data_IF_331832860689
#
_entry.id   IF_331832860689
#
_cell.length_a   1.000
_cell.length_b   1.000
_cell.length_c   1.000
_cell.angle_alpha   90.00
_cell.angle_beta   90.00
_cell.angle_gamma   90.00
#
_symmetry.space_group_name_H-M   'P 1'
#
loop_
_entity.id
_entity.type
_entity.pdbx_description
1 polymer ?
#
# COMPACT_ATOMS: atom_id res chain seq x y z
N UNK A 1 1.19 12.71 18.98
CA UNK A 1 0.59 12.71 17.82
C UNK A 1 1.58 11.83 16.46
N UNK A 2 0.73 11.56 15.82
CA UNK A 2 1.28 10.69 14.78
C UNK A 2 2.17 11.85 14.06
N UNK A 3 2.99 11.07 13.11
CA UNK A 3 3.74 12.14 12.08
C UNK A 3 2.35 11.68 10.64
N UNK A 4 2.11 10.27 10.30
CA UNK A 4 1.61 9.71 9.34
C UNK A 4 0.74 8.63 10.36
N UNK A 5 -0.66 9.15 9.37
CA UNK A 5 -1.91 7.85 9.54
C UNK A 5 -1.61 7.14 7.84
N UNK A 6 -2.05 5.90 8.58
CA UNK A 6 -1.47 5.01 7.21
C UNK A 6 -3.11 4.20 7.04
N UNK A 7 -3.74 3.92 6.31
CA UNK A 7 -5.15 3.41 6.40
C UNK A 7 -4.78 1.94 5.25
N UNK A 8 -4.69 0.87 5.38
CA UNK A 8 -4.68 -0.49 4.41
C UNK A 8 -5.06 -1.68 4.85
N UNK A 9 -4.31 -2.28 4.31
CA UNK A 9 -4.52 -3.84 4.82
C UNK A 9 -3.13 -4.76 5.70
N UNK A 10 -3.55 -5.49 6.58
CA UNK A 10 -2.45 -6.59 7.08
C UNK A 10 -2.87 -7.54 6.16
N UNK A 11 -1.99 -8.53 5.31
CA UNK A 11 -2.03 -9.66 5.45
C UNK A 11 -1.03 -10.62 6.04
N UNK A 12 -1.21 -11.70 6.50
CA UNK A 12 0.19 -12.78 6.75
C UNK A 12 0.36 -13.43 6.04
N UNK A 13 1.72 -13.08 5.24
CA UNK A 13 2.67 -13.58 4.30
C UNK A 13 3.19 -14.99 4.58
N UNK A 14 2.14 -15.98 3.71
CA UNK A 14 3.16 -17.56 3.90
C UNK A 14 3.50 -17.77 2.63
N UNK A 15 5.22 -17.44 2.92
CA UNK A 15 6.22 -18.14 1.77
C UNK A 15 6.32 -18.93 2.06
N UNK A 16 6.38 -19.74 0.77
CA UNK A 16 6.70 -21.14 0.61
C UNK A 16 8.20 -21.55 -0.20
N UNK A 17 9.71 -21.70 0.06
CA UNK A 17 10.61 -21.52 -1.16
C UNK A 17 11.04 -23.20 -1.08
N UNK A 18 10.71 -23.38 -2.56
CA UNK A 18 11.24 -24.83 -3.23
C UNK A 18 11.97 -24.51 -4.30
N UNK A 19 12.17 -25.29 -5.16
CA UNK A 19 13.55 -25.76 -6.39
C UNK A 19 12.38 -25.13 -7.43
N UNK A 20 10.85 -24.96 -7.92
CA UNK A 20 10.08 -24.59 -8.43
C UNK A 20 8.86 -24.22 -7.93
N UNK A 21 7.63 -23.63 -8.99
CA UNK A 21 6.60 -23.27 -8.60
C UNK A 21 5.67 -24.69 -8.83
N UNK A 22 4.83 -25.13 -8.09
CA UNK A 22 3.85 -26.50 -8.40
C UNK A 22 3.15 -25.87 -9.83
N UNK A 23 2.79 -26.83 -10.57
CA UNK A 23 1.38 -26.71 -11.78
C UNK A 23 0.51 -27.22 -11.32
N UNK A 24 -0.75 -27.73 -11.29
CA UNK A 24 -2.09 -27.79 -11.41
C UNK A 24 -1.99 -29.38 -11.27
N UNK A 25 -2.35 -30.30 -10.16
CA UNK A 25 -1.99 -31.51 -10.10
C UNK A 25 -0.93 -32.03 -9.38
N UNK A 26 0.13 -30.94 -9.44
CA UNK A 26 1.61 -31.55 -8.97
C UNK A 26 1.45 -31.46 -7.30
N UNK A 27 2.28 -32.06 -6.17
CA UNK A 27 2.91 -32.14 -5.26
C UNK A 27 4.41 -31.73 -5.06
N UNK A 28 4.78 -31.02 -4.49
CA UNK A 28 6.23 -30.59 -4.35
C UNK A 28 6.41 -30.66 -2.85
N UNK A 29 7.57 -30.74 -2.55
CA UNK A 29 8.45 -30.93 -0.90
C UNK A 29 9.07 -29.43 -0.96
N UNK A 30 9.05 -28.33 -0.72
CA UNK A 30 9.73 -27.25 0.01
C UNK A 30 10.93 -27.50 0.79
N UNK A 31 11.37 -26.47 0.45
CA UNK A 31 12.87 -26.54 1.47
C UNK A 31 12.38 -25.97 3.37
N UNK A 32 11.93 -24.75 2.79
CA UNK A 32 11.63 -23.96 3.90
C UNK A 32 9.89 -22.64 3.53
N UNK A 33 9.52 -22.36 5.03
CA UNK A 33 8.75 -21.59 4.60
C UNK A 33 9.56 -20.28 5.60
N UNK A 34 8.02 -19.47 5.88
CA UNK A 34 7.95 -18.46 6.53
C UNK A 34 6.79 -17.61 6.52
N UNK A 35 6.38 -17.16 7.80
CA UNK A 35 5.28 -16.47 8.20
C UNK A 35 5.84 -15.12 8.17
N UNK A 36 5.22 -13.50 7.54
CA UNK A 36 5.56 -12.74 7.96
C UNK A 36 4.37 -11.59 7.57
N UNK A 37 4.64 -10.46 8.05
CA UNK A 37 4.02 -9.04 7.29
C UNK A 37 3.84 -8.61 6.32
N UNK A 38 2.66 -8.99 5.71
CA UNK A 38 2.80 -8.17 4.44
C UNK A 38 1.33 -7.31 4.43
N UNK A 39 0.87 -7.04 2.79
CA UNK A 39 -0.02 -5.61 2.62
C UNK A 39 0.75 -4.99 2.49
N UNK A 40 0.24 -3.91 0.98
CA UNK A 40 0.79 -2.78 0.67
C UNK A 40 1.24 -1.39 1.78
N UNK A 41 -0.16 -1.58 2.80
CA UNK A 41 -0.28 -0.18 3.59
C UNK A 41 0.55 -0.88 5.26
N UNK A 42 0.45 -2.22 5.67
CA UNK A 42 1.06 -2.50 6.66
C UNK A 42 2.48 -2.51 6.33
N UNK A 43 3.32 -2.65 4.92
CA UNK A 43 4.53 -2.73 4.97
C UNK A 43 5.43 -1.54 4.65
N UNK A 44 4.04 -0.30 4.01
CA UNK A 44 4.26 1.31 4.33
C UNK A 44 4.64 1.75 5.84
N UNK A 45 3.81 1.26 6.53
CA UNK A 45 3.62 1.47 7.42
C UNK A 45 4.53 1.19 8.42
N UNK A 46 5.55 -0.10 8.52
CA UNK A 46 6.59 -0.79 9.05
C UNK A 46 7.88 0.35 8.16
N UNK A 47 7.57 0.48 6.83
CA UNK A 47 9.17 1.43 6.59
C UNK A 47 9.24 2.54 7.19
N UNK A 48 7.60 3.47 6.95
CA UNK A 48 7.95 4.74 7.87
C UNK A 48 8.20 4.75 9.23
N UNK A 49 7.91 3.89 10.30
CA UNK A 49 8.22 3.43 11.58
C UNK A 49 9.90 3.11 11.60
N UNK A 50 10.38 2.45 10.52
CA UNK A 50 11.60 1.69 10.88
C UNK A 50 12.75 3.49 10.20
N UNK A 51 12.28 4.04 9.55
CA UNK A 51 12.43 5.58 9.19
C UNK A 51 12.45 6.56 10.17
N UNK A 52 11.82 6.07 11.43
CA UNK A 52 11.82 7.46 12.47
C UNK A 52 10.55 8.26 12.69
N UNK A 53 9.71 7.77 11.27
CA UNK A 53 8.42 8.33 11.60
C UNK A 53 7.47 7.45 12.69
N UNK A 54 6.15 8.61 13.54
CA UNK A 54 5.71 8.16 14.17
C UNK A 54 4.53 7.48 13.35
N UNK A 55 4.22 6.43 13.49
CA UNK A 55 2.69 5.72 12.60
C UNK A 55 1.70 5.62 13.23
N UNK A 56 0.32 6.37 12.85
CA UNK A 56 -1.22 5.82 13.65
C UNK A 56 -1.17 4.64 11.91
N UNK A 57 -1.24 3.59 12.57
CA UNK A 57 -2.14 2.07 11.43
C UNK A 57 -4.08 2.01 11.62
N UNK A 58 -4.58 1.98 10.73
CA UNK A 58 -5.75 2.02 10.82
C UNK A 58 -6.52 0.55 9.94
N UNK A 59 -6.39 -0.12 10.26
CA UNK A 59 -6.79 -1.31 9.70
C UNK A 59 -7.97 -2.11 10.36
N UNK A 60 -8.30 -3.55 9.56
CA UNK A 60 -9.17 -4.75 10.18
C UNK A 60 -8.61 -6.07 10.23
N UNK A 61 -8.35 -6.19 10.89
CA UNK A 61 -8.12 -7.86 11.66
C UNK A 61 -8.97 -8.42 11.64
N UNK A 62 -8.92 -10.26 11.71
CA UNK A 62 -9.68 -11.36 12.50
C UNK A 62 -9.62 -11.35 13.95
N UNK A 63 -10.40 -11.92 14.49
CA UNK A 63 -9.88 -12.61 16.23
C UNK A 63 -9.29 -13.70 15.48
N UNK A 64 -8.31 -14.04 15.41
CA UNK A 64 -7.45 -14.84 14.57
C UNK A 64 -5.95 -15.30 15.29
N UNK A 65 -5.25 -16.34 15.41
CA UNK A 65 -4.02 -15.97 15.45
C UNK A 65 -3.07 -14.91 14.46
N UNK A 66 -3.64 -14.93 13.35
CA UNK A 66 -2.82 -14.05 12.08
C UNK A 66 -3.00 -12.49 12.67
N UNK A 67 -4.53 -12.29 13.38
CA UNK A 67 -4.58 -10.85 14.33
C UNK A 67 -3.66 -10.81 14.79
N UNK A 68 -3.31 -11.56 16.16
CA UNK A 68 -2.55 -11.51 17.36
C UNK A 68 -1.31 -11.28 16.37
N UNK A 69 -0.99 -12.29 15.76
CA UNK A 69 0.56 -11.93 15.10
C UNK A 69 0.49 -10.70 14.47
N UNK A 70 0.00 -9.65 13.58
CA UNK A 70 -0.44 -8.72 13.08
C UNK A 70 0.26 -7.40 14.34
N UNK A 71 -0.81 -7.76 15.20
CA UNK A 71 -0.33 -7.08 16.54
C UNK A 71 0.77 -6.97 16.74
N UNK A 72 1.34 -8.06 17.36
CA UNK A 72 2.54 -8.44 18.21
C UNK A 72 3.89 -7.79 16.98
N UNK A 73 3.80 -7.89 15.81
CA UNK A 73 4.12 -7.31 14.31
C UNK A 73 4.68 -6.07 14.51
N UNK A 74 3.13 -5.37 14.76
CA UNK A 74 3.12 -3.69 14.64
C UNK A 74 3.70 -2.84 15.56
N UNK A 75 3.68 -3.72 16.61
CA UNK A 75 4.05 -3.09 17.67
C UNK A 75 5.39 -3.70 18.10
N UNK A 76 6.08 -3.99 17.45
CA UNK A 76 7.56 -4.77 18.01
C UNK A 76 8.08 -3.57 16.79
N UNK A 77 7.62 -2.99 15.69
CA UNK A 77 8.05 -2.02 14.74
C UNK A 77 7.73 -0.48 15.53
N UNK A 78 6.93 -0.13 16.54
CA UNK A 78 6.94 1.03 17.19
C UNK A 78 5.27 1.51 16.50
N UNK A 79 4.31 0.53 15.76
CA UNK A 79 3.38 0.90 15.22
C UNK A 79 2.11 1.79 16.25
N UNK A 80 1.66 2.78 16.48
CA UNK A 80 0.25 2.57 16.76
C UNK A 80 -0.66 1.69 16.37
N UNK A 81 -0.86 0.88 17.47
CA UNK A 81 -2.35 -0.19 17.10
C UNK A 81 -3.37 0.50 17.21
N UNK A 82 -3.89 1.20 18.02
CA UNK A 82 -5.02 1.72 18.59
C UNK A 82 -6.64 2.25 17.89
N UNK A 83 -5.95 2.14 16.64
CA UNK A 83 -7.07 2.06 15.55
C UNK A 83 -6.96 0.79 14.88
N UNK A 84 -7.10 0.14 15.42
CA UNK A 84 -7.04 -1.46 14.29
C UNK A 84 -8.19 -2.01 15.22
N UNK A 85 -9.48 -2.40 13.66
CA UNK A 85 -10.40 -2.98 14.19
C UNK A 85 -10.64 -4.28 14.43
N UNK A 86 -11.06 -5.28 15.63
CA UNK A 86 -10.92 -6.74 15.75
C UNK A 86 -12.06 -7.00 15.34
N UNK A 87 -12.85 -7.82 13.81
CA UNK A 87 -13.47 -8.85 13.26
C UNK A 87 -13.91 -9.54 14.66
N UNK A 88 -14.79 -10.49 14.71
CA UNK A 88 -15.32 -11.62 14.95
C UNK A 88 -16.25 -12.55 13.85
N UNK A 89 -16.20 -11.92 12.70
CA UNK A 89 -16.91 -12.47 11.56
C UNK A 89 -16.03 -12.75 10.57
N UNK A 90 -15.09 -11.94 10.20
CA UNK A 90 -13.80 -12.22 9.29
C UNK A 90 -12.93 -12.55 9.76
N UNK A 91 -12.02 -13.51 8.88
CA UNK A 91 -10.65 -13.42 9.48
C UNK A 91 -9.62 -13.11 8.92
N UNK A 92 -8.44 -12.99 9.30
CA UNK A 92 -7.35 -12.19 9.06
C UNK A 92 -6.96 -12.01 7.37
N UNK A 93 -6.54 -11.15 6.88
CA UNK A 93 -5.88 -11.28 5.03
C UNK A 93 -4.74 -12.55 5.49
N UNK A 94 -4.50 -13.35 3.94
CA UNK A 94 -3.30 -14.24 4.37
C UNK A 94 -2.94 -14.16 2.91
N UNK A 95 -1.61 -14.48 2.46
CA UNK A 95 -0.84 -14.76 1.55
C UNK A 95 -0.31 -16.00 1.24
N UNK A 96 -0.28 -16.82 0.12
CA UNK A 96 0.29 -17.88 -0.48
C UNK A 96 0.68 -17.72 -1.25
N UNK A 97 2.40 -17.81 -1.16
CA UNK A 97 3.72 -17.02 -1.46
C UNK A 97 4.70 -18.30 -2.31
N UNK A 98 4.62 -18.86 -3.54
CA UNK A 98 5.11 -19.72 -3.73
C UNK A 98 6.87 -19.48 -3.98
N UNK A 99 8.00 -19.70 -3.70
CA UNK A 99 8.65 -19.14 -4.47
C UNK A 99 9.64 -20.09 -5.39
N UNK A 100 10.25 -19.76 -6.12
CA UNK A 100 11.29 -20.85 -7.22
C UNK A 100 12.61 -20.42 -6.58
N UNK A 101 13.38 -20.91 -5.70
CA UNK A 101 14.75 -20.06 -5.64
C UNK A 101 16.00 -20.35 -6.55
N UNK A 102 15.81 -20.89 -7.58
CA UNK A 102 16.73 -20.53 -8.85
C UNK A 102 16.40 -20.08 -9.30
N UNK A 103 15.06 -19.13 -9.62
CA UNK A 103 14.79 -17.75 -10.36
C UNK A 103 14.52 -16.54 -9.89
N UNK A 104 14.35 -16.76 -8.64
CA UNK A 104 13.75 -15.89 -7.91
C UNK A 104 11.90 -15.85 -8.17
N UNK A 105 11.91 -16.33 -9.06
CA UNK A 105 10.03 -16.00 -9.72
C UNK A 105 8.87 -16.63 -8.68
N UNK A 106 8.48 -16.16 -8.66
CA UNK A 106 6.76 -16.51 -7.15
C UNK A 106 5.84 -16.74 -7.92
N UNK A 107 4.92 -17.22 -7.30
CA UNK A 107 3.20 -17.22 -7.60
C UNK A 107 2.74 -16.78 -6.27
N UNK A 108 1.48 -16.14 -6.47
CA UNK A 108 1.03 -15.32 -4.96
C UNK A 108 -0.55 -15.56 -5.22
N UNK A 109 -1.37 -15.89 -3.94
CA UNK A 109 -2.50 -15.74 -3.92
C UNK A 109 -2.81 -14.95 -2.76
N UNK A 110 -4.09 -13.98 -2.45
CA UNK A 110 -3.77 -12.73 -1.37
C UNK A 110 -5.39 -13.14 -1.20
N UNK A 111 -5.91 -13.35 -0.13
CA UNK A 111 -7.40 -13.35 0.83
C UNK A 111 -7.48 -12.48 1.53
N UNK A 112 -7.49 -11.02 1.19
CA UNK A 112 -7.54 -10.19 2.14
C UNK A 112 -8.48 -9.73 3.24
N UNK A 113 -9.33 -11.10 3.63
CA UNK A 113 -10.25 -11.02 4.55
C UNK A 113 -10.93 -10.05 5.43
N UNK A 114 -11.06 -9.67 6.39
CA UNK A 114 -11.86 -8.91 7.21
C UNK A 114 -11.46 -7.50 6.56
N UNK A 115 -10.34 -6.91 6.48
CA UNK A 115 -10.41 -5.73 5.42
C UNK A 115 -11.20 -5.25 4.26
N UNK A 116 -11.31 -6.59 3.88
CA UNK A 116 -12.04 -6.28 2.40
C UNK A 116 -13.67 -6.20 3.12
N UNK A 117 -14.18 -6.14 4.47
CA UNK A 117 -15.24 -5.96 4.85
C UNK A 117 -15.61 -4.65 6.21
N UNK A 118 -14.70 -3.73 5.71
CA UNK A 118 -14.31 -2.31 6.31
C UNK A 118 -15.22 -1.19 5.82
N UNK A 119 -15.85 -0.64 6.94
CA UNK A 119 -17.35 0.22 6.55
C UNK A 119 -16.47 1.51 7.24
N UNK A 120 -17.08 2.67 6.63
CA UNK A 120 -16.82 3.97 6.77
C UNK A 120 -17.46 4.37 8.32
N UNK A 121 -18.58 3.53 8.96
CA UNK A 121 -18.50 3.46 10.06
C UNK A 121 -18.15 3.04 11.62
N UNK A 122 -16.53 2.62 10.88
CA UNK A 122 -16.33 1.64 11.72
C UNK A 122 -14.98 2.26 11.92
N UNK A 123 -14.31 3.62 10.88
CA UNK A 123 -13.22 4.36 11.03
C UNK A 123 -13.53 5.45 12.12
N UNK A 124 -12.40 4.95 13.28
CA UNK A 124 -12.48 6.58 14.36
C UNK A 124 -11.44 7.66 13.15
N UNK A 125 -12.49 8.53 12.44
CA UNK A 125 -12.39 9.40 11.93
C UNK A 125 -11.50 10.43 12.13
N UNK A 126 -11.68 10.76 13.72
CA UNK A 126 -11.03 12.01 14.35
C UNK A 126 -9.47 11.30 14.51
N UNK A 127 -9.12 9.77 14.78
CA UNK A 127 -7.95 9.90 14.96
C UNK A 127 -6.72 10.04 13.49
N UNK A 128 -7.66 10.57 12.49
CA UNK A 128 -6.40 10.67 11.24
C UNK A 128 -6.03 12.30 11.48
N UNK A 129 -6.74 13.14 11.96
CA UNK A 129 -6.37 14.70 12.20
C UNK A 129 -5.30 14.65 12.95
N UNK A 130 -4.76 13.65 13.48
CA UNK A 130 -4.23 14.14 14.84
C UNK A 130 -2.52 13.95 14.00
N UNK A 131 -2.43 13.86 12.60
CA UNK A 131 -1.46 13.04 11.83
C UNK A 131 -1.15 14.35 11.03
N UNK A 132 -0.29 14.49 9.92
CA UNK A 132 0.05 16.26 8.94
C UNK A 132 -0.33 14.93 7.82
N UNK A 133 0.16 13.81 7.54
CA UNK A 133 -0.30 12.83 6.53
C UNK A 133 -1.36 11.70 6.68
N UNK A 134 -1.79 11.91 5.34
CA UNK A 134 -2.45 10.57 5.68
C UNK A 134 -2.36 9.87 4.33
N UNK A 135 -1.66 8.45 4.52
CA UNK A 135 -1.28 7.49 2.85
C UNK A 135 -2.35 6.46 3.10
N UNK A 136 -2.53 6.18 1.97
CA UNK A 136 -3.65 4.90 1.73
C UNK A 136 -3.80 4.31 0.65
N UNK A 137 -3.85 2.95 0.08
CA UNK A 137 -3.93 2.06 -1.36
C UNK A 137 -5.01 2.07 -1.28
N UNK A 138 -5.24 0.62 -2.57
CA UNK A 138 -6.64 0.41 -3.22
C UNK A 138 -6.81 -0.70 -2.85
N UNK A 139 -6.47 -1.50 -1.60
CA UNK A 139 -6.78 -3.19 -1.22
C UNK A 139 -7.82 -3.19 0.05
N UNK A 140 -8.82 -1.86 0.38
CA UNK A 140 -9.57 -1.78 0.83
C UNK A 140 -10.77 -1.09 0.12
N UNK A 141 -12.48 -1.35 0.58
CA UNK A 141 -13.37 -0.68 -0.06
C UNK A 141 -12.81 0.55 -0.23
N UNK A 142 -13.53 1.15 -1.81
CA UNK A 142 -13.42 2.11 -2.45
C UNK A 142 -13.89 3.50 -1.93
N UNK A 143 -15.68 3.50 -1.14
CA UNK A 143 -16.18 3.87 -0.68
C UNK A 143 -15.38 4.89 1.08
N UNK A 144 -14.74 3.48 1.36
CA UNK A 144 -13.65 3.77 3.02
C UNK A 144 -13.01 5.01 2.28
N UNK A 145 -11.94 4.12 1.51
CA UNK A 145 -10.38 4.86 0.77
C UNK A 145 -11.13 6.80 0.65
N UNK A 146 -12.19 7.29 -0.09
CA UNK A 146 -12.44 8.17 -0.70
C UNK A 146 -13.57 8.78 0.46
N UNK A 147 -13.74 8.56 1.35
CA UNK A 147 -14.39 8.98 2.54
C UNK A 147 -13.60 9.26 3.46
N UNK A 148 -12.25 8.49 3.48
CA UNK A 148 -11.03 9.12 4.59
C UNK A 148 -10.05 9.92 3.76
N UNK A 149 -10.10 10.08 2.64
CA UNK A 149 -9.22 11.21 1.28
C UNK A 149 -9.94 12.35 2.15
N UNK A 150 -11.01 12.32 1.46
CA UNK A 150 -12.11 13.41 1.41
C UNK A 150 -12.29 14.63 3.01
N UNK A 151 -12.28 13.32 4.03
CA UNK A 151 -12.09 14.10 5.76
C UNK A 151 -10.79 14.67 5.65
N UNK A 152 -9.19 13.87 5.29
CA UNK A 152 -7.92 14.11 5.82
C UNK A 152 -7.78 15.78 4.93
N UNK A 153 -8.38 15.46 3.53
CA UNK A 153 -7.82 16.98 3.04
C UNK A 153 -8.79 17.81 4.01
N UNK A 154 -9.79 17.79 4.04
CA UNK A 154 -10.69 18.66 4.31
C UNK A 154 -10.38 19.54 6.00
N UNK A 155 -9.52 18.17 6.78
CA UNK A 155 -8.57 18.50 7.72
C UNK A 155 -7.44 19.32 7.86
N UNK A 156 -6.91 19.49 6.16
CA UNK A 156 -5.42 20.11 6.06
C UNK A 156 -4.45 19.28 5.65
N UNK A 157 -4.78 17.79 5.39
CA UNK A 157 -3.63 17.04 5.90
C UNK A 157 -3.21 16.65 4.41
N UNK A 158 -1.64 16.27 4.36
CA UNK A 158 -1.30 15.85 3.10
C UNK A 158 -1.63 14.24 2.60
N UNK A 159 -2.46 14.19 1.50
CA UNK A 159 -3.10 13.04 1.13
C UNK A 159 -2.09 12.47 0.20
N UNK A 160 -1.70 11.23 0.05
CA UNK A 160 -0.35 10.31 -0.89
C UNK A 160 -1.51 9.03 -1.07
N UNK A 161 -1.92 8.76 -1.73
CA UNK A 161 -2.47 7.44 -2.88
C UNK A 161 -1.75 6.83 -3.84
N UNK A 162 -0.86 5.38 -2.97
CA UNK A 162 -0.92 4.15 -3.82
C UNK A 162 -1.41 3.95 -4.59
N UNK A 163 -1.83 3.72 -5.78
CA UNK A 163 -3.00 3.18 -6.54
C UNK A 163 -3.07 1.84 -7.25
N UNK A 164 -2.67 0.76 -5.66
CA UNK A 164 -2.31 -0.09 -6.19
C UNK A 164 -3.42 -0.92 -4.81
N UNK A 165 -4.32 -1.97 -5.63
CA UNK A 165 -3.79 -2.60 -7.31
C UNK A 165 -4.80 -1.52 -8.10
N UNK A 166 -4.25 -1.16 -9.44
CA UNK A 166 -4.97 -0.29 -9.66
C UNK A 166 -6.91 -0.89 -10.46
N UNK A 167 -7.78 0.24 -9.79
CA UNK A 167 -9.21 0.07 -10.39
C UNK A 167 -9.33 1.36 -10.49
N UNK A 168 -11.25 1.41 -11.36
CA UNK A 168 -11.64 2.39 -11.57
C UNK A 168 -11.41 3.26 -10.60
N UNK A 169 -11.42 4.62 -10.48
CA UNK A 169 -11.80 5.69 -9.78
C UNK A 169 -12.65 6.72 -10.51
N UNK A 170 -13.83 7.49 -9.57
CA UNK A 170 -14.42 8.19 -9.99
C UNK A 170 -13.38 9.72 -10.64
N UNK A 171 -13.62 10.78 -11.02
CA UNK A 171 -13.29 11.80 -11.93
C UNK A 171 -12.95 12.78 -10.45
N UNK A 172 -14.12 12.85 -9.68
CA UNK A 172 -13.84 13.63 -8.12
C UNK A 172 -12.97 13.02 -7.40
N UNK A 173 -12.49 11.97 -7.54
CA UNK A 173 -11.44 10.95 -6.34
C UNK A 173 -10.16 11.81 -6.62
N UNK A 174 -9.80 12.43 -7.88
CA UNK A 174 -8.09 12.54 -8.13
C UNK A 174 -7.95 14.23 -7.13
N UNK A 175 -8.87 15.02 -7.33
CA UNK A 175 -8.90 16.29 -6.32
C UNK A 175 -8.53 16.60 -4.94
N UNK A 176 -9.21 15.17 -4.07
CA UNK A 176 -8.45 14.45 -2.81
C UNK A 176 -7.05 14.25 -2.72
N UNK A 177 -6.23 14.19 -4.24
CA UNK A 177 -4.95 13.32 -3.64
C UNK A 177 -4.18 14.46 -3.90
N UNK A 178 -2.81 14.55 -3.17
CA UNK A 178 -1.77 15.52 -3.23
C UNK A 178 -0.88 14.61 -3.65
N UNK A 179 -0.25 14.02 -3.30
CA UNK A 179 0.46 12.83 -4.24
C UNK A 179 -0.13 11.20 -4.69
N UNK A 180 0.36 10.96 -5.67
CA UNK A 180 0.11 10.08 -6.60
C UNK A 180 1.30 9.14 -6.74
N UNK A 181 1.53 7.96 -6.54
CA UNK A 181 2.40 6.95 -6.76
C UNK A 181 2.00 5.59 -7.33
N UNK A 182 2.03 5.43 -8.54
CA UNK A 182 1.71 4.58 -9.67
C UNK A 182 3.23 3.85 -10.12
N UNK A 183 3.10 2.30 -10.23
CA UNK A 183 4.14 1.89 -11.11
C UNK A 183 3.59 2.31 -12.58
N UNK A 184 4.57 1.65 -13.61
CA UNK A 184 4.25 1.60 -14.96
C UNK A 184 2.66 1.32 -15.28
N UNK A 185 2.40 -0.32 -15.05
CA UNK A 185 1.08 -0.50 -14.87
C UNK A 185 0.28 0.32 -14.94
N UNK A 186 -0.08 0.28 -13.24
CA UNK A 186 -0.99 1.81 -12.91
C UNK A 186 -0.99 2.80 -13.55
N UNK A 187 -0.14 3.73 -13.82
CA UNK A 187 0.10 4.92 -14.45
C UNK A 187 -0.95 4.51 -16.06
N UNK A 188 -0.25 3.39 -16.67
CA UNK A 188 -0.81 3.20 -17.79
C UNK A 188 -2.37 2.75 -17.60
N UNK A 189 -2.70 2.74 -16.52
CA UNK A 189 -4.88 2.01 -16.30
C UNK A 189 -5.09 3.27 -16.51
N UNK A 190 -4.72 3.90 -15.61
CA UNK A 190 -5.42 5.70 -15.56
C UNK A 190 -5.06 6.70 -16.87
N UNK A 191 -3.74 6.35 -17.48
CA UNK A 191 -3.79 7.65 -18.60
C UNK A 191 -4.10 6.85 -19.99
N UNK A 192 -4.03 5.76 -20.24
CA UNK A 192 -4.20 4.62 -21.65
C UNK A 192 -2.19 5.16 -22.11
N UNK A 193 -1.56 5.77 -21.48
CA UNK A 193 -0.33 5.98 -21.96
C UNK A 193 0.50 4.81 -21.46
N UNK A 194 0.94 3.47 -22.57
CA UNK A 194 1.66 2.81 -22.38
C UNK A 194 3.30 3.02 -21.85
N UNK A 195 4.04 2.61 -20.82
CA UNK A 195 4.90 2.98 -20.20
C UNK A 195 6.16 2.33 -20.86
N UNK A 196 7.18 2.58 -21.81
CA UNK A 196 8.49 1.76 -22.30
C UNK A 196 9.86 2.52 -21.88
N UNK A 197 9.65 4.09 -21.44
CA UNK A 197 10.58 4.18 -21.19
C UNK A 197 10.77 5.61 -20.19
N UNK A 198 11.50 7.00 -20.07
CA UNK A 198 11.53 8.29 -19.12
C UNK A 198 10.18 9.22 -19.71
N UNK A 199 10.58 9.08 -21.01
CA UNK A 199 9.23 10.07 -22.06
C UNK A 199 8.39 9.72 -21.81
N UNK A 200 7.96 8.30 -22.10
CA UNK A 200 6.11 7.98 -21.44
C UNK A 200 5.88 7.83 -20.38
N UNK A 201 6.79 7.94 -19.50
CA UNK A 201 6.11 8.18 -17.89
C UNK A 201 5.91 9.64 -17.49
N UNK A 202 6.97 10.33 -18.51
CA UNK A 202 6.72 11.97 -18.02
C UNK A 202 5.24 12.46 -18.74
N UNK A 203 4.76 12.13 -20.23
CA UNK A 203 3.97 11.68 -20.66
C UNK A 203 2.62 11.36 -19.91
N UNK A 204 2.67 10.02 -19.70
CA UNK A 204 2.02 9.95 -18.50
C UNK A 204 1.30 10.75 -17.18
N UNK A 205 2.68 10.62 -16.64
CA UNK A 205 2.57 11.86 -15.17
C UNK A 205 1.69 13.08 -15.50
N UNK A 206 2.04 14.17 -16.73
CA UNK A 206 1.49 14.91 -16.79
C UNK A 206 -0.23 14.68 -17.30
N UNK A 207 -0.51 13.92 -18.11
CA UNK A 207 -1.82 13.36 -17.82
C UNK A 207 -2.61 13.56 -16.76
N UNK A 208 -1.76 12.87 -15.84
CA UNK A 208 -2.28 12.64 -14.29
C UNK A 208 -2.51 13.32 -13.66
N UNK A 209 -1.13 14.84 -13.50
CA UNK A 209 -1.89 15.83 -13.54
C UNK A 209 -2.59 16.81 -13.91
N UNK A 210 -2.88 16.86 -14.91
CA UNK A 210 -4.39 17.36 -15.57
C UNK A 210 -5.61 16.74 -15.13
N UNK A 211 -5.68 15.56 -14.49
CA UNK A 211 -6.80 15.25 -14.02
C UNK A 211 -6.77 15.47 -12.62
N UNK A 212 -6.13 16.42 -11.87
CA UNK A 212 -5.88 17.28 -10.87
C UNK A 212 -5.25 16.79 -9.67
N UNK A 213 -4.34 15.96 -9.85
CA UNK A 213 -3.19 15.45 -8.97
C UNK A 213 -2.28 16.51 -8.79
N UNK A 214 -1.71 16.75 -7.67
CA UNK A 214 -0.69 17.96 -7.44
C UNK A 214 0.69 17.71 -7.17
N UNK A 215 1.20 16.13 -6.94
CA UNK A 215 2.26 15.47 -7.16
C UNK A 215 2.05 14.20 -7.61
N UNK A 216 2.76 13.74 -8.95
CA UNK A 216 2.83 11.98 -9.49
C UNK A 216 4.43 12.03 -9.65
N UNK A 217 3.94 10.54 -9.01
CA UNK A 217 5.85 9.92 -8.46
C UNK A 217 5.40 8.44 -9.43
N UNK A 218 5.78 8.34 -10.57
CA UNK A 218 5.75 7.00 -11.59
C UNK A 218 7.37 6.27 -11.19
N UNK A 219 6.79 5.14 -10.36
CA UNK A 219 8.18 3.95 -10.10
C UNK A 219 8.34 3.29 -11.40
N UNK A 220 9.68 3.04 -11.69
CA UNK A 220 10.15 2.61 -13.48
C UNK A 220 10.83 0.89 -12.53
N UNK A 221 11.01 0.56 -11.26
CA UNK A 221 11.70 -0.57 -10.74
C UNK A 221 13.19 -0.23 -11.20
N UNK A 222 14.09 -0.79 -11.95
CA UNK A 222 15.82 -0.60 -11.85
C UNK A 222 15.89 0.41 -12.24
N UNK A 223 15.01 1.11 -13.21
CA UNK A 223 15.35 2.22 -14.29
C UNK A 223 14.88 3.70 -13.40
N UNK A 224 14.35 3.50 -12.03
CA UNK A 224 14.56 4.66 -10.85
C UNK A 224 13.13 5.17 -11.21
N UNK A 225 12.76 6.67 -11.02
CA UNK A 225 11.63 7.06 -10.84
C UNK A 225 11.45 8.05 -11.68
N UNK A 226 10.12 8.76 -12.60
CA UNK A 226 9.54 10.45 -12.98
C UNK A 226 9.08 11.12 -11.50
N UNK A 227 9.29 12.20 -11.36
CA UNK A 227 8.56 12.74 -10.67
C UNK A 227 8.35 14.04 -11.48
N UNK A 228 7.18 14.63 -11.32
CA UNK A 228 6.12 15.53 -12.15
C UNK A 228 5.25 16.38 -10.80
N UNK A 229 5.17 17.70 -10.87
CA UNK A 229 4.51 18.69 -9.73
C UNK A 229 3.59 19.38 -11.15
N UNK A 230 2.66 19.66 -10.60
CA UNK A 230 1.55 21.23 -10.72
C UNK A 230 2.27 22.28 -10.82
N UNK A 231 2.82 22.62 -9.58
CA UNK A 231 3.30 23.81 -9.16
C UNK A 231 4.66 23.59 -8.15
N UNK A 232 5.64 24.48 -8.03
CA UNK A 232 6.72 24.23 -7.44
C UNK A 232 6.12 24.33 -5.63
N UNK A 233 6.23 23.28 -4.95
CA UNK A 233 5.86 23.87 -3.53
C UNK A 233 6.94 22.53 -2.82
N UNK A 234 7.68 23.28 -1.71
CA UNK A 234 9.14 22.89 -0.85
C UNK A 234 8.62 21.64 0.16
N UNK A 235 9.64 20.96 0.20
CA UNK A 235 9.94 20.19 1.52
C UNK A 235 9.26 19.02 2.39
N UNK A 236 9.41 17.79 1.41
CA UNK A 236 8.59 16.52 1.59
C UNK A 236 9.35 15.64 1.07
N UNK A 237 10.46 15.91 0.32
CA UNK A 237 10.91 14.81 -0.82
C UNK A 237 11.49 13.36 -0.35
N UNK A 238 12.05 13.89 1.22
CA UNK A 238 13.15 12.59 1.36
C UNK A 238 12.10 12.05 1.93
N UNK A 239 11.32 11.80 2.72
CA UNK A 239 10.49 11.02 3.50
C UNK A 239 9.74 10.21 2.45
N UNK A 240 9.32 10.77 1.72
CA UNK A 240 8.34 10.19 0.48
C UNK A 240 8.59 9.13 -0.19
N UNK A 241 9.78 9.50 -0.99
CA UNK A 241 10.91 8.86 -1.81
C UNK A 241 11.16 7.82 -0.95
N UNK A 242 11.14 7.59 0.26
CA UNK A 242 12.30 6.48 0.91
C UNK A 242 11.09 6.10 1.23
N UNK A 243 9.81 5.98 1.01
CA UNK A 243 8.48 4.66 1.38
C UNK A 243 7.76 4.72 0.06
N UNK A 244 8.39 5.00 -0.66
CA UNK A 244 7.31 4.64 -2.19
C UNK A 244 8.11 3.48 -2.94
N UNK A 245 9.98 3.70 -2.40
CA UNK A 245 11.40 3.10 -2.74
C UNK A 245 10.86 1.31 -2.01
N UNK A 246 10.60 1.19 -0.84
CA UNK A 246 10.49 -0.36 -0.20
C UNK A 246 9.23 -1.17 -0.86
N UNK A 247 8.11 -0.76 -1.19
CA UNK A 247 7.22 -1.70 -1.69
C UNK A 247 7.82 -2.30 -3.25
N UNK A 248 8.37 -1.41 -3.89
CA UNK A 248 9.04 -2.15 -5.41
C UNK A 248 10.08 -2.44 -4.90
N UNK A 249 10.74 -2.43 -4.29
CA UNK A 249 12.57 -3.07 -3.83
C UNK A 249 12.00 -4.68 -3.07
N UNK A 250 11.10 -5.07 -2.31
CA UNK A 250 10.78 -5.92 -1.85
C UNK A 250 10.20 -6.65 -2.83
N UNK A 251 9.45 -6.81 -3.80
CA UNK A 251 9.20 -7.85 -4.96
C UNK A 251 10.29 -8.31 -5.62
N UNK A 252 11.42 -7.41 -5.77
CA UNK A 252 12.49 -7.41 -6.31
C UNK A 252 13.49 -8.62 -5.56
N UNK A 253 13.91 -8.62 -4.88
CA UNK A 253 14.48 -9.15 -3.68
C UNK A 253 14.41 -10.01 -2.64
N UNK A 254 13.32 -10.97 -2.54
CA UNK A 254 12.79 -12.02 -2.28
C UNK A 254 12.56 -13.38 -3.27
#
# INVERSE_FOLDING_TARGET
>A
MSDITVLGIFVADISFLGNKIPITGETILGDSYNVGPGGKGCNQAIAISRLGGKVNFISKLGNDDYGKLAIDKLKKDNIDTSNIIISNKHTTGVAGIHVDKNTGKNAITVVRGAPSSLTTNEINIHSIKQSKIFLTQLEIPIEVTLYCLKFAKESGLINILNPAPACKLGEDFFKFIDYFTPNEMEAEFYTGIKINDKNDAKASAKKLIEMGIKKVIITLGEKGLVVKEAKEILDVEDVIASILIVDDLRIQKN
#
